data_IF_140841304820
#
_entry.id   IF_140841304820
#
_cell.length_a   1.000
_cell.length_b   1.000
_cell.length_c   1.000
_cell.angle_alpha   90.00
_cell.angle_beta   90.00
_cell.angle_gamma   90.00
#
_symmetry.space_group_name_H-M   'P 1'
#
loop_
_entity.id
_entity.type
_entity.pdbx_description
1 polymer ?
#
# COMPACT_ATOMS: atom_id res chain seq x y z
N UNK A 1 31.19 6.26 0.01
CA UNK A 1 31.99 7.15 0.49
C UNK A 1 32.70 6.50 1.62
N UNK A 2 33.55 5.61 1.50
CA UNK A 2 34.28 4.82 2.90
C UNK A 2 34.83 5.83 4.08
N UNK A 3 34.32 5.97 5.63
CA UNK A 3 35.15 5.93 6.22
C UNK A 3 34.92 5.29 7.83
N UNK A 4 35.79 4.27 7.58
CA UNK A 4 36.18 3.22 8.38
C UNK A 4 36.44 3.79 9.58
N UNK A 5 36.03 4.48 10.38
CA UNK A 5 36.78 5.00 11.85
C UNK A 5 36.56 4.26 12.88
N UNK A 6 37.54 3.12 13.14
CA UNK A 6 37.82 2.00 13.71
C UNK A 6 37.53 2.49 15.29
N UNK A 7 36.74 2.81 16.14
CA UNK A 7 36.33 3.14 17.35
C UNK A 7 35.05 1.95 17.94
N UNK A 8 35.33 0.46 18.62
CA UNK A 8 34.99 -0.75 18.93
C UNK A 8 33.66 -0.24 19.98
N UNK A 9 32.82 0.66 19.73
CA UNK A 9 31.58 0.71 20.36
C UNK A 9 30.22 1.83 19.66
N UNK A 10 30.55 2.26 18.47
CA UNK A 10 29.95 3.54 17.53
C UNK A 10 29.75 3.05 16.17
N UNK A 11 28.01 2.49 16.23
CA UNK A 11 27.49 1.88 15.05
C UNK A 11 27.07 3.38 14.20
N UNK A 12 27.57 3.92 13.58
CA UNK A 12 27.28 5.01 12.78
C UNK A 12 25.87 4.06 11.12
N UNK A 13 24.75 4.88 12.00
CA UNK A 13 23.60 4.53 10.76
C UNK A 13 23.31 5.45 9.52
N UNK A 14 23.55 6.55 9.64
CA UNK A 14 23.62 7.75 8.82
C UNK A 14 23.74 9.10 8.27
N UNK A 15 23.82 9.95 7.97
CA UNK A 15 24.17 11.51 8.20
C UNK A 15 22.44 11.75 7.71
N UNK A 16 22.36 13.21 8.48
CA UNK A 16 21.06 13.82 8.13
C UNK A 16 21.85 15.48 8.22
N UNK A 17 20.97 15.81 7.14
CA UNK A 17 20.79 17.35 6.48
C UNK A 17 19.54 18.14 6.85
N UNK A 18 19.75 19.28 7.60
CA UNK A 18 18.10 20.51 7.79
C UNK A 18 17.97 21.25 6.58
N UNK A 19 17.46 21.36 5.88
CA UNK A 19 16.86 22.44 5.27
C UNK A 19 15.85 23.23 5.51
N UNK A 20 16.08 24.50 4.95
CA UNK A 20 15.14 25.85 4.94
C UNK A 20 13.61 26.01 4.29
N UNK A 21 13.96 24.73 3.21
CA UNK A 21 12.90 25.06 2.13
C UNK A 21 12.62 23.85 1.56
N UNK A 22 11.72 23.44 0.96
CA UNK A 22 11.51 22.38 0.04
C UNK A 22 11.72 22.47 -1.04
N UNK A 23 12.06 23.94 -1.82
CA UNK A 23 12.91 23.73 -2.88
C UNK A 23 14.14 23.24 -2.85
N UNK A 24 15.55 23.65 -1.44
CA UNK A 24 16.24 23.34 -0.72
C UNK A 24 16.39 21.88 -1.12
N UNK A 25 15.54 21.06 -0.46
CA UNK A 25 15.26 19.96 -0.35
C UNK A 25 15.37 18.92 -1.70
N UNK A 26 14.56 19.08 -2.57
CA UNK A 26 14.58 18.71 -3.87
C UNK A 26 15.21 18.78 -4.82
N UNK A 27 16.45 20.26 -4.65
CA UNK A 27 17.88 20.21 -5.54
C UNK A 27 18.79 19.30 -4.75
N UNK A 28 18.71 18.92 -3.36
CA UNK A 28 19.79 18.30 -2.63
C UNK A 28 19.45 16.63 -3.44
N UNK A 29 18.06 16.31 -2.87
CA UNK A 29 17.78 14.88 -3.87
C UNK A 29 18.26 14.79 -4.77
N UNK A 30 18.27 15.63 -5.45
CA UNK A 30 19.10 15.69 -7.31
C UNK A 30 20.53 15.26 -7.16
N UNK A 31 21.13 15.94 -6.58
CA UNK A 31 22.38 16.02 -5.95
C UNK A 31 22.54 14.70 -5.26
N UNK A 32 22.12 14.53 -4.39
CA UNK A 32 22.74 12.99 -3.70
C UNK A 32 22.27 11.78 -5.15
N UNK A 33 20.87 11.34 -5.29
CA UNK A 33 20.60 10.68 -6.49
C UNK A 33 21.82 10.98 -7.54
N UNK A 34 22.44 12.04 -8.30
CA UNK A 34 23.51 12.38 -9.13
C UNK A 34 24.40 11.22 -8.81
N UNK A 35 24.64 11.97 -7.38
CA UNK A 35 26.44 11.85 -6.97
C UNK A 35 26.40 10.05 -6.22
N UNK A 36 25.35 9.13 -7.04
CA UNK A 36 25.25 8.05 -6.95
C UNK A 36 25.13 7.31 -5.50
N UNK A 37 24.20 8.17 -4.92
CA UNK A 37 23.51 7.47 -3.02
C UNK A 37 22.09 6.98 -3.68
N UNK A 38 21.81 5.32 -3.13
CA UNK A 38 20.50 4.70 -3.58
C UNK A 38 19.95 4.82 -1.80
N UNK A 39 20.63 4.85 -0.67
CA UNK A 39 19.88 4.93 0.06
C UNK A 39 19.73 6.31 0.57
N UNK A 40 19.19 6.79 0.05
CA UNK A 40 18.41 8.17 0.45
C UNK A 40 17.02 8.37 0.61
N UNK A 41 16.45 9.17 2.32
CA UNK A 41 15.39 8.80 1.81
C UNK A 41 15.11 10.73 2.61
N UNK A 42 14.09 11.20 2.32
CA UNK A 42 13.65 12.60 2.54
C UNK A 42 12.14 12.82 3.98
N UNK A 43 12.53 13.07 4.82
CA UNK A 43 11.77 13.57 5.85
C UNK A 43 11.00 14.77 5.64
N UNK A 44 9.50 14.75 5.60
CA UNK A 44 9.07 15.98 5.55
C UNK A 44 7.72 16.50 5.54
N UNK A 45 7.14 17.44 6.87
CA UNK A 45 5.85 17.47 7.55
C UNK A 45 4.56 17.79 6.27
N UNK A 46 5.38 17.44 4.77
CA UNK A 46 3.82 17.52 4.08
C UNK A 46 4.92 17.02 2.73
N UNK A 47 3.91 16.56 1.51
CA UNK A 47 4.12 15.47 0.18
C UNK A 47 4.54 16.52 -0.35
N UNK A 48 6.17 16.94 -0.76
CA UNK A 48 6.66 17.41 -2.20
C UNK A 48 6.64 16.47 -3.25
N UNK A 49 5.49 17.25 -4.44
CA UNK A 49 5.48 16.48 -5.46
C UNK A 49 6.44 16.28 -6.44
N UNK A 50 7.14 14.97 -7.03
CA UNK A 50 7.78 14.66 -7.73
C UNK A 50 9.00 13.95 -7.03
N UNK A 51 9.24 14.40 -5.55
CA UNK A 51 10.40 14.05 -4.62
C UNK A 51 11.12 12.18 -5.09
N UNK A 52 9.53 11.66 -4.93
CA UNK A 52 9.72 10.73 -5.43
C UNK A 52 11.11 9.81 -6.51
N UNK A 53 10.34 10.65 -7.46
CA UNK A 53 11.36 10.69 -8.94
C UNK A 53 12.58 10.87 -9.30
N UNK A 54 12.85 11.73 -8.07
CA UNK A 54 14.30 12.50 -7.88
C UNK A 54 15.25 11.88 -6.90
N UNK A 55 14.60 11.11 -5.94
CA UNK A 55 15.15 9.67 -5.13
C UNK A 55 15.20 8.56 -5.81
N UNK A 56 14.57 8.36 -7.03
CA UNK A 56 14.52 7.16 -7.52
C UNK A 56 13.71 5.89 -6.83
N UNK A 57 12.86 6.31 -6.40
CA UNK A 57 12.04 5.70 -5.40
C UNK A 57 11.17 4.62 -6.03
N UNK A 58 10.89 3.33 -6.43
CA UNK A 58 10.12 2.71 -6.88
C UNK A 58 8.79 2.56 -7.09
N UNK A 59 7.68 2.26 -7.81
CA UNK A 59 6.06 2.39 -7.74
C UNK A 59 5.89 1.30 -6.66
N UNK A 60 5.36 1.58 -5.60
CA UNK A 60 4.46 0.86 -4.85
C UNK A 60 4.27 -0.29 -5.22
N UNK A 61 4.55 -1.52 -4.61
CA UNK A 61 3.47 -2.70 -5.00
C UNK A 61 1.76 -2.55 -4.20
N UNK A 62 1.95 -1.61 -2.96
CA UNK A 62 0.63 -1.53 -2.16
C UNK A 62 -0.76 -1.95 -3.47
N UNK A 63 -0.88 -1.35 -4.67
CA UNK A 63 -1.89 -1.26 -5.41
C UNK A 63 -2.32 -3.07 -5.78
N UNK A 64 -1.30 -3.65 -5.94
CA UNK A 64 -1.40 -5.19 -6.41
C UNK A 64 -1.74 -6.14 -4.99
N UNK A 65 -1.58 -5.63 -3.95
CA UNK A 65 -2.20 -6.48 -2.86
C UNK A 65 -3.57 -5.89 -2.42
N UNK A 66 -3.90 -4.80 -2.89
CA UNK A 66 -5.42 -4.05 -2.75
C UNK A 66 -6.32 -5.01 -3.70
N UNK A 67 -5.69 -5.07 -5.16
CA UNK A 67 -6.61 -6.12 -5.91
C UNK A 67 -6.38 -7.23 -5.24
N UNK A 68 -5.40 -7.57 -4.95
CA UNK A 68 -5.60 -9.42 -4.12
C UNK A 68 -6.93 -9.30 -3.19
N UNK A 69 -6.34 -8.53 -2.15
CA UNK A 69 -7.36 -8.37 -0.84
C UNK A 69 -8.72 -8.42 -1.59
N UNK A 70 -9.77 -7.44 -1.91
CA UNK A 70 -10.59 -7.16 -3.00
C UNK A 70 -11.46 -8.48 -3.14
N UNK A 71 -10.47 -9.04 -4.44
CA UNK A 71 -10.97 -10.32 -5.06
C UNK A 71 -11.33 -11.44 -4.11
N UNK A 72 -10.51 -11.61 -2.90
CA UNK A 72 -10.62 -12.44 -1.96
C UNK A 72 -11.69 -12.17 -0.88
N UNK A 73 -12.21 -10.52 -0.76
CA UNK A 73 -13.80 -10.22 0.04
C UNK A 73 -14.73 -10.74 -1.08
N UNK A 74 -14.42 -10.66 -2.60
CA UNK A 74 -15.60 -10.92 -3.22
C UNK A 74 -15.99 -12.19 -3.18
N UNK A 75 -15.07 -13.38 -2.92
CA UNK A 75 -15.09 -14.57 -3.35
C UNK A 75 -15.29 -14.92 -1.66
N UNK A 76 -15.00 -14.37 -0.46
CA UNK A 76 -15.51 -14.76 0.52
C UNK A 76 -17.07 -14.29 0.93
N UNK A 77 -17.28 -13.20 0.17
CA UNK A 77 -19.28 -13.18 0.19
C UNK A 77 -19.56 -14.04 -0.44
N UNK A 78 -19.08 -14.14 -2.00
CA UNK A 78 -20.31 -15.16 -2.89
C UNK A 78 -20.16 -16.35 -2.29
N UNK A 79 -19.02 -16.96 -1.36
CA UNK A 79 -19.09 -18.30 -1.07
C UNK A 79 -19.73 -18.82 0.29
N UNK A 80 -19.71 -17.41 1.40
CA UNK A 80 -20.69 -17.22 2.43
C UNK A 80 -21.95 -17.01 2.30
N UNK A 81 -22.65 -16.24 1.09
CA UNK A 81 -23.96 -16.41 0.79
C UNK A 81 -24.71 -17.48 -0.15
N UNK A 82 -23.64 -18.20 -0.65
CA UNK A 82 -24.26 -19.67 -1.24
C UNK A 82 -24.34 -20.52 -0.32
N UNK A 83 -23.22 -20.74 0.23
CA UNK A 83 -23.30 -21.79 1.39
C UNK A 83 -24.32 -21.36 2.47
N UNK A 84 -24.11 -20.68 2.95
CA UNK A 84 -25.51 -20.23 3.77
C UNK A 84 -27.13 -20.33 3.35
N UNK A 85 -27.12 -19.39 1.78
CA UNK A 85 -28.59 -19.98 1.22
C UNK A 85 -28.80 -21.09 0.76
N UNK A 86 -28.44 -22.05 -0.38
CA UNK A 86 -28.21 -23.09 -0.72
C UNK A 86 -28.21 -24.26 -0.36
N UNK A 87 -26.91 -24.30 1.04
CA UNK A 87 -26.24 -25.66 1.04
C UNK A 87 -26.90 -25.63 2.91
N UNK A 88 -26.71 -25.07 3.64
CA UNK A 88 -26.77 -24.95 5.06
C UNK A 88 -28.14 -24.99 5.15
N UNK A 89 -28.55 -23.95 5.09
CA UNK A 89 -30.28 -23.75 5.51
C UNK A 89 -30.73 -22.88 4.50
N UNK A 90 -31.73 -24.05 3.28
CA UNK A 90 -32.66 -23.60 2.52
C UNK A 90 -33.81 -22.66 2.60
N UNK A 91 -33.21 -21.53 2.60
CA UNK A 91 -34.23 -20.29 3.00
C UNK A 91 -35.14 -19.76 1.34
N UNK A 92 -36.81 -20.31 1.43
CA UNK A 92 -37.41 -19.56 0.90
C UNK A 92 -37.90 -18.31 0.85
N UNK A 93 -37.56 -17.43 0.40
CA UNK A 93 -37.91 -16.11 0.75
C UNK A 93 -39.05 -15.74 -0.16
N UNK A 94 -40.07 -15.50 0.04
CA UNK A 94 -41.51 -14.64 -1.03
C UNK A 94 -41.10 -15.85 -2.26
N UNK A 95 -41.38 -16.90 -2.69
CA UNK A 95 -41.34 -17.88 -3.65
C UNK A 95 -40.02 -17.69 -4.29
N UNK A 96 -38.88 -17.05 -4.21
CA UNK A 96 -37.51 -17.00 -4.70
C UNK A 96 -36.74 -18.06 -4.59
N UNK A 97 -35.95 -18.38 -5.64
CA UNK A 97 -34.82 -19.23 -5.54
C UNK A 97 -33.71 -18.74 -4.66
N UNK A 98 -33.06 -19.73 -3.41
CA UNK A 98 -33.09 -19.58 -2.31
C UNK A 98 -31.66 -18.60 -2.74
N UNK A 99 -30.88 -19.26 -3.73
CA UNK A 99 -29.63 -18.00 -4.02
C UNK A 99 -29.92 -16.88 -5.71
N UNK A 100 -30.02 -15.83 -5.12
CA UNK A 100 -29.71 -14.87 -6.47
C UNK A 100 -29.03 -14.06 -6.40
N UNK A 101 -28.52 -14.08 -7.56
CA UNK A 101 -27.39 -12.72 -8.07
C UNK A 101 -27.66 -11.32 -7.11
N UNK A 102 -28.48 -10.79 -7.51
CA UNK A 102 -29.20 -9.00 -7.86
C UNK A 102 -29.03 -8.99 -6.13
N UNK A 103 -29.33 -9.77 -5.59
CA UNK A 103 -29.81 -9.20 -4.13
C UNK A 103 -28.17 -9.20 -3.11
N UNK A 104 -27.30 -9.88 -3.77
CA UNK A 104 -26.00 -10.37 -3.41
C UNK A 104 -25.23 -8.77 -2.91
N UNK A 105 -25.22 -8.21 -4.44
CA UNK A 105 -24.55 -6.83 -4.90
C UNK A 105 -24.33 -6.39 -3.61
N UNK A 106 -24.86 -5.44 -3.25
CA UNK A 106 -24.13 -5.19 -2.10
C UNK A 106 -23.57 -5.46 -0.91
N UNK A 107 -24.07 -6.53 -0.32
CA UNK A 107 -22.80 -7.43 0.97
C UNK A 107 -21.58 -7.65 0.05
N UNK A 108 -21.09 -8.18 -1.28
CA UNK A 108 -20.37 -8.51 -1.85
C UNK A 108 -19.11 -7.33 -2.67
N UNK A 109 -19.94 -6.09 -2.60
CA UNK A 109 -19.47 -4.80 -2.68
C UNK A 109 -18.72 -4.45 -1.47
N UNK A 110 -19.61 -4.55 0.25
CA UNK A 110 -19.23 -4.09 0.57
C UNK A 110 -17.92 -4.86 1.45
N UNK A 111 -17.72 -5.95 1.31
CA UNK A 111 -16.65 -7.34 1.43
C UNK A 111 -15.79 -6.97 1.07
N UNK A 112 -15.79 -6.56 -0.42
CA UNK A 112 -14.66 -6.19 -1.41
C UNK A 112 -13.78 -5.04 -0.82
N UNK A 113 -14.23 -3.83 -0.47
CA UNK A 113 -13.87 -2.69 0.04
C UNK A 113 -13.50 -3.30 1.81
N UNK A 114 -14.20 -3.76 2.36
CA UNK A 114 -13.50 -4.32 3.88
C UNK A 114 -12.00 -4.71 3.61
N UNK A 115 -11.99 -5.81 2.74
CA UNK A 115 -10.75 -6.50 2.25
C UNK A 115 -9.92 -5.92 1.69
#
# INVERSE_FOLDING_TARGET
MKQSGNNPGTTYWGAVAEFDSASAIYQAAGKSTSAGYVQVDSHTPFPIHGIDRMLRHGESHLGWFVVAAGLIGILTAQLMMWWMNEVDYRMVTSGKPPYTWPPTIPVTFELMVLF
#
